data_IF_651174813826
#
_entry.id   IF_651174813826
#
_cell.length_a   1.000
_cell.length_b   1.000
_cell.length_c   1.000
_cell.angle_alpha   90.00
_cell.angle_beta   90.00
_cell.angle_gamma   90.00
#
_symmetry.space_group_name_H-M   'P 1'
#
loop_
_entity.id
_entity.type
_entity.pdbx_description
1 polymer ?
#
# COMPACT_ATOMS: atom_id res chain seq x y z
N UNK A 1 43.83 12.05 40.75
CA UNK A 1 42.70 12.71 39.58
C UNK A 1 42.54 11.65 39.00
N UNK A 2 40.95 11.34 39.08
CA UNK A 2 40.55 10.23 37.94
C UNK A 2 39.98 11.25 36.56
N UNK A 3 40.63 10.22 35.40
CA UNK A 3 40.82 11.48 33.99
C UNK A 3 39.15 11.39 34.08
N UNK A 4 38.39 12.43 33.85
CA UNK A 4 36.97 13.19 33.45
C UNK A 4 36.74 12.85 32.14
N UNK A 5 37.75 12.96 31.05
CA UNK A 5 37.87 12.18 30.13
C UNK A 5 37.59 11.20 29.36
N UNK A 6 37.38 10.43 30.82
CA UNK A 6 36.57 8.94 30.47
C UNK A 6 35.44 8.43 31.07
N UNK A 7 34.97 9.69 31.44
CA UNK A 7 32.95 10.06 31.91
C UNK A 7 32.26 9.52 30.97
N UNK A 8 31.18 8.88 30.56
CA UNK A 8 30.22 8.62 30.06
C UNK A 8 29.65 10.19 29.54
N UNK A 9 29.83 10.37 28.16
CA UNK A 9 29.62 11.84 27.46
C UNK A 9 30.34 12.81 27.68
N UNK A 10 31.90 12.65 27.67
CA UNK A 10 33.14 13.46 27.78
C UNK A 10 33.33 13.33 25.97
N UNK A 11 33.02 12.58 25.29
CA UNK A 11 33.36 12.21 23.71
C UNK A 11 32.76 13.07 22.81
N UNK A 12 33.36 13.79 21.70
CA UNK A 12 32.36 14.24 21.11
C UNK A 12 31.44 13.25 20.09
N UNK A 13 31.74 11.93 20.36
CA UNK A 13 31.10 10.77 19.80
C UNK A 13 30.74 9.99 20.69
N UNK A 14 29.35 9.71 20.86
CA UNK A 14 28.36 8.26 21.79
C UNK A 14 29.47 7.12 21.25
N UNK A 15 29.93 6.65 22.43
CA UNK A 15 30.48 5.14 22.00
C UNK A 15 29.26 4.04 22.03
N UNK A 16 28.96 2.90 21.56
CA UNK A 16 28.06 1.98 21.34
C UNK A 16 27.07 1.99 22.63
N UNK A 17 27.16 1.45 23.62
CA UNK A 17 27.44 1.49 24.60
C UNK A 17 26.80 2.36 25.86
N UNK A 18 27.08 3.83 25.16
CA UNK A 18 26.44 5.33 25.23
C UNK A 18 24.56 5.27 24.66
N UNK A 19 25.29 5.39 23.40
CA UNK A 19 23.56 4.84 22.40
C UNK A 19 22.66 4.02 22.86
N UNK A 20 23.39 2.83 23.27
CA UNK A 20 21.87 2.22 23.79
C UNK A 20 21.32 2.78 24.75
N UNK A 21 22.15 3.52 25.64
CA UNK A 21 21.24 3.75 27.02
C UNK A 21 20.85 5.54 26.57
N UNK A 22 20.63 6.31 25.50
CA UNK A 22 19.94 7.04 25.12
C UNK A 22 19.08 6.90 25.06
N UNK A 23 18.11 7.81 24.96
CA UNK A 23 16.74 7.51 24.60
C UNK A 23 15.92 8.00 23.42
N UNK A 24 16.88 9.02 22.47
CA UNK A 24 16.72 9.83 21.11
C UNK A 24 17.76 9.20 20.13
N UNK A 25 17.42 9.71 19.33
CA UNK A 25 17.74 8.86 17.75
C UNK A 25 17.01 7.46 17.34
N UNK A 26 18.10 6.72 16.63
CA UNK A 26 17.46 5.59 16.15
C UNK A 26 18.09 4.41 16.93
N UNK A 27 16.82 3.95 17.61
CA UNK A 27 17.29 1.99 18.15
C UNK A 27 16.65 1.37 16.87
N UNK A 28 17.41 0.32 17.03
CA UNK A 28 17.68 -0.99 16.45
C UNK A 28 18.11 -1.82 17.81
N UNK A 29 16.80 -3.23 17.00
CA UNK A 29 17.33 -4.35 18.75
C UNK A 29 16.89 -5.51 17.56
N UNK A 30 17.21 -6.80 17.87
CA UNK A 30 16.91 -7.74 17.52
C UNK A 30 16.18 -8.61 17.85
N UNK A 31 14.76 -8.68 17.05
CA UNK A 31 13.99 -9.40 17.51
C UNK A 31 14.35 -10.72 17.94
N UNK A 32 13.85 -11.85 18.84
CA UNK A 32 14.22 -13.05 19.56
C UNK A 32 12.93 -13.98 18.80
N UNK A 33 13.22 -15.19 18.76
CA UNK A 33 12.71 -15.99 18.12
C UNK A 33 11.19 -16.10 18.03
N UNK A 34 10.64 -16.10 19.58
CA UNK A 34 9.06 -16.03 19.93
C UNK A 34 8.46 -14.58 19.23
N UNK A 35 9.40 -13.68 18.66
CA UNK A 35 8.50 -12.68 17.95
C UNK A 35 8.51 -13.02 16.33
N UNK A 36 8.92 -14.23 16.19
CA UNK A 36 8.66 -14.52 14.79
C UNK A 36 7.76 -15.57 14.48
N UNK A 37 6.88 -15.25 13.52
CA UNK A 37 5.86 -16.52 12.53
C UNK A 37 6.68 -17.70 12.42
N UNK A 38 5.97 -18.61 13.03
CA UNK A 38 6.17 -20.24 12.56
C UNK A 38 5.95 -19.74 10.59
N UNK A 39 7.12 -20.98 10.24
CA UNK A 39 6.76 -21.18 9.21
C UNK A 39 5.56 -22.22 8.77
N UNK A 40 4.77 -22.34 9.19
CA UNK A 40 3.57 -23.12 9.05
C UNK A 40 2.10 -22.34 9.73
N UNK A 41 2.07 -21.27 10.14
CA UNK A 41 1.44 -20.48 10.85
C UNK A 41 0.80 -19.11 9.66
N UNK A 42 -0.88 -18.88 9.83
CA UNK A 42 -0.98 -18.32 8.87
C UNK A 42 -0.41 -16.41 9.20
N UNK A 43 -0.64 -16.20 8.14
CA UNK A 43 -0.28 -14.43 7.84
C UNK A 43 -1.30 -13.67 8.69
N UNK A 44 -2.46 -14.01 8.76
CA UNK A 44 -3.81 -13.18 9.65
C UNK A 44 -4.12 -13.48 10.91
N UNK A 45 -4.08 -15.10 11.31
CA UNK A 45 -4.60 -15.55 12.44
C UNK A 45 -3.34 -15.71 13.29
N UNK A 46 -1.94 -15.56 12.82
CA UNK A 46 -0.76 -16.19 13.74
C UNK A 46 -0.52 -17.89 14.09
N UNK A 47 -1.81 -18.32 13.78
CA UNK A 47 -1.81 -19.61 14.52
C UNK A 47 -1.32 -20.65 13.52
N UNK A 48 -1.15 -21.70 13.29
CA UNK A 48 -1.02 -22.97 12.37
C UNK A 48 -2.09 -22.87 11.82
N UNK A 49 -1.63 -23.08 10.09
CA UNK A 49 -2.76 -22.85 8.89
C UNK A 49 -3.44 -24.09 9.30
N UNK A 50 -4.76 -23.93 8.95
CA UNK A 50 -5.82 -24.86 8.45
C UNK A 50 -5.84 -24.51 7.25
N UNK A 51 -6.38 -26.23 6.61
CA UNK A 51 -6.21 -25.64 5.33
C UNK A 51 -5.35 -24.92 4.38
N UNK A 52 -4.26 -24.95 4.61
CA UNK A 52 -3.32 -23.66 3.90
C UNK A 52 -3.48 -23.24 2.72
N UNK A 53 -3.09 -22.04 2.33
CA UNK A 53 -3.32 -21.47 0.86
C UNK A 53 -1.84 -20.75 1.06
N UNK A 54 -1.60 -19.91 -0.34
CA UNK A 54 -0.53 -19.33 -0.22
C UNK A 54 -0.94 -18.18 -1.45
N UNK A 55 -0.29 -17.20 -1.91
CA UNK A 55 0.04 -15.86 -2.28
C UNK A 55 0.37 -16.49 -3.68
N UNK A 56 0.63 -15.93 -4.31
CA UNK A 56 1.88 -16.10 -5.90
C UNK A 56 3.70 -15.47 -5.14
N UNK A 57 2.75 -14.94 -4.36
CA UNK A 57 4.48 -14.26 -3.29
C UNK A 57 5.09 -15.33 -2.24
N UNK A 58 4.18 -16.02 -1.79
CA UNK A 58 4.77 -17.01 -1.23
C UNK A 58 4.22 -16.85 0.23
N UNK A 59 3.27 -15.94 0.73
CA UNK A 59 2.86 -15.89 2.22
C UNK A 59 1.28 -16.65 2.62
N UNK A 60 1.28 -17.34 3.78
CA UNK A 60 1.29 -18.68 3.84
C UNK A 60 -0.50 -18.28 4.70
N UNK A 61 -1.63 -18.41 4.50
CA UNK A 61 -2.77 -18.69 5.28
C UNK A 61 -3.97 -19.64 5.58
N UNK A 62 -4.47 -19.37 6.42
CA UNK A 62 -5.69 -20.32 6.44
C UNK A 62 -6.11 -20.23 5.31
N UNK A 63 -7.38 -20.87 4.76
CA UNK A 63 -8.48 -20.65 3.84
C UNK A 63 -9.09 -19.67 4.01
N UNK A 64 -9.82 -20.51 5.18
CA UNK A 64 -10.90 -19.10 5.71
C UNK A 64 -10.83 -17.88 6.43
N UNK A 65 -9.24 -17.70 6.53
CA UNK A 65 -9.11 -16.11 7.15
C UNK A 65 -8.67 -15.63 5.43
N UNK A 66 -8.39 -15.95 4.75
CA UNK A 66 -8.01 -14.99 3.46
C UNK A 66 -8.91 -14.84 3.04
N UNK A 67 -10.21 -15.83 2.55
CA UNK A 67 -11.54 -15.58 1.75
C UNK A 67 -12.43 -14.67 2.68
N UNK A 68 -12.88 -14.83 4.11
CA UNK A 68 -13.06 -13.52 5.08
C UNK A 68 -12.24 -11.68 4.70
N UNK A 69 -10.84 -12.03 4.75
CA UNK A 69 -10.59 -10.67 4.92
C UNK A 69 -10.50 -10.56 3.42
N UNK A 70 -10.40 -10.74 2.09
CA UNK A 70 -10.89 -10.57 0.75
C UNK A 70 -12.36 -10.35 0.49
N UNK A 71 -13.10 -10.61 1.32
CA UNK A 71 -14.53 -10.14 1.27
C UNK A 71 -14.67 -9.20 2.15
N UNK A 72 -14.34 -8.39 3.18
CA UNK A 72 -14.08 -7.56 3.93
C UNK A 72 -13.68 -6.24 2.93
N UNK A 73 -12.06 -6.74 2.59
CA UNK A 73 -11.66 -5.72 1.44
C UNK A 73 -12.76 -5.34 0.10
N UNK A 74 -13.69 -6.13 0.08
CA UNK A 74 -14.44 -6.10 -1.15
C UNK A 74 -15.37 -5.02 -1.23
N UNK A 75 -15.88 -4.85 0.30
CA UNK A 75 -17.26 -4.44 0.82
C UNK A 75 -16.53 -3.18 1.33
N UNK A 76 -15.23 -3.23 1.61
CA UNK A 76 -14.68 -1.71 1.93
C UNK A 76 -14.34 -0.72 0.88
N UNK A 77 -13.74 -1.91 -0.44
CA UNK A 77 -13.53 -1.08 -1.81
C UNK A 77 -15.27 -0.37 -2.00
N UNK A 78 -16.25 -1.66 -2.26
CA UNK A 78 -17.18 -0.67 -2.56
C UNK A 78 -17.84 0.40 -1.93
N UNK A 79 -17.93 0.57 -0.45
CA UNK A 79 -18.09 1.90 0.21
C UNK A 79 -17.21 2.97 -0.06
N UNK A 80 -15.95 2.66 -0.58
CA UNK A 80 -15.08 4.00 -0.81
C UNK A 80 -15.40 4.09 -2.81
N UNK A 81 -15.64 3.01 -3.26
CA UNK A 81 -16.35 3.49 -4.52
C UNK A 81 -17.09 4.31 -4.32
N UNK A 82 -18.44 4.13 -3.92
CA UNK A 82 -19.64 4.31 -3.40
C UNK A 82 -19.55 6.03 -3.04
N UNK A 83 -18.24 6.42 -2.14
CA UNK A 83 -18.58 7.67 -1.47
C UNK A 83 -17.54 8.60 -2.53
N UNK A 84 -16.67 7.77 -3.40
CA UNK A 84 -16.09 8.76 -4.30
C UNK A 84 -16.91 9.14 -5.33
N UNK A 85 -17.99 8.36 -6.15
CA UNK A 85 -18.87 8.62 -6.65
C UNK A 85 -19.48 9.77 -6.41
N UNK A 86 -20.22 9.93 -5.12
CA UNK A 86 -21.04 10.61 -4.29
C UNK A 86 -20.23 12.29 -4.50
N UNK A 87 -18.67 12.22 -4.06
CA UNK A 87 -18.06 13.22 -4.38
C UNK A 87 -17.80 13.87 -5.55
N UNK A 88 -18.10 12.80 -6.54
CA UNK A 88 -17.58 13.03 -8.03
C UNK A 88 -18.94 14.06 -8.45
N UNK A 89 -20.08 13.30 -8.08
CA UNK A 89 -21.99 13.84 -8.62
C UNK A 89 -21.48 15.26 -7.92
N UNK A 90 -21.05 15.79 -6.53
CA UNK A 90 -21.27 16.62 -5.89
C UNK A 90 -20.24 18.39 -6.81
N UNK A 91 -19.05 17.51 -6.97
CA UNK A 91 -18.15 18.00 -7.90
C UNK A 91 -18.67 18.48 -9.45
N UNK A 92 -19.28 17.46 -9.55
CA UNK A 92 -19.91 18.06 -11.40
C UNK A 92 -20.76 18.92 -11.08
N UNK A 93 -21.75 19.24 -10.13
CA UNK A 93 -22.79 19.48 -9.68
C UNK A 93 -22.56 21.34 -9.57
N UNK A 94 -21.42 21.20 -8.76
CA UNK A 94 -20.73 22.72 -7.81
C UNK A 94 -20.28 22.79 -9.50
N UNK A 95 -19.71 22.58 -10.42
CA UNK A 95 -19.07 22.98 -11.25
C UNK A 95 -20.03 23.60 -12.61
N UNK A 96 -21.55 22.65 -12.58
CA UNK A 96 -22.26 23.46 -13.38
C UNK A 96 -22.89 24.80 -12.59
N UNK A 97 -23.36 24.39 -11.53
CA UNK A 97 -23.30 26.01 -10.68
C UNK A 97 -22.68 26.93 -11.19
N UNK A 98 -21.07 26.82 -10.94
CA UNK A 98 -20.24 27.61 -11.38
C UNK A 98 -20.37 28.32 -12.48
N UNK A 99 -20.13 27.30 -13.93
CA UNK A 99 -20.83 27.44 -15.38
C UNK A 99 -22.15 28.60 -15.49
N UNK A 100 -22.99 27.98 -14.70
CA UNK A 100 -24.37 28.48 -15.02
C UNK A 100 -24.07 30.28 -13.89
N UNK A 101 -23.42 30.73 -13.25
CA UNK A 101 -22.98 31.83 -12.69
C UNK A 101 -22.24 32.31 -13.19
N UNK A 102 -21.18 32.14 -14.25
CA UNK A 102 -20.70 33.00 -14.96
C UNK A 102 -21.29 32.83 -16.05
N UNK A 103 -21.82 32.24 -16.97
CA UNK A 103 -22.62 32.92 -17.93
C UNK A 103 -23.72 33.79 -17.30
N UNK A 104 -24.46 34.12 -16.38
CA UNK A 104 -24.73 35.20 -15.60
C UNK A 104 -24.51 36.45 -15.27
N UNK A 105 -22.89 36.22 -15.08
CA UNK A 105 -22.16 37.46 -14.70
C UNK A 105 -22.03 37.87 -16.14
N UNK A 106 -21.62 37.33 -17.28
CA UNK A 106 -20.82 37.60 -18.72
C UNK A 106 -22.81 38.83 -19.05
N UNK A 107 -23.75 37.97 -19.29
CA UNK A 107 -25.53 38.23 -19.50
C UNK A 107 -25.74 39.75 -18.89
N UNK A 108 -25.20 39.90 -17.53
CA UNK A 108 -25.30 41.09 -16.70
C UNK A 108 -24.55 42.37 -17.00
N UNK A 109 -23.24 41.65 -17.43
CA UNK A 109 -21.93 42.80 -18.07
C UNK A 109 -22.06 43.23 -19.32
N UNK A 110 -23.28 42.49 -20.54
CA UNK A 110 -23.45 42.61 -21.69
C UNK A 110 -24.57 43.03 -21.57
N UNK A 111 -25.83 43.05 -20.85
CA UNK A 111 -26.69 44.00 -20.30
C UNK A 111 -26.37 45.18 -20.06
N UNK A 112 -25.67 45.87 -18.72
CA UNK A 112 -24.89 47.12 -18.50
C UNK A 112 -24.49 47.95 -19.62
N UNK A 113 -23.33 46.91 -20.85
CA UNK A 113 -22.76 47.35 -22.15
C UNK A 113 -23.63 48.02 -22.75
N UNK A 114 -25.03 47.15 -22.82
CA UNK A 114 -25.98 48.19 -23.92
C UNK A 114 -26.95 49.08 -23.49
N UNK A 115 -27.10 48.94 -22.14
CA UNK A 115 -28.29 49.57 -21.04
C UNK A 115 -26.76 51.24 -20.98
N UNK A 116 -25.82 51.37 -21.35
CA UNK A 116 -24.79 52.58 -21.17
C UNK A 116 -24.40 53.21 -21.98
N UNK A 117 -25.55 52.64 -23.28
CA UNK A 117 -25.08 53.40 -24.42
C UNK A 117 -26.08 55.04 -24.53
N UNK A 118 -24.85 55.70 -24.15
CA UNK A 118 -24.38 57.03 -24.89
C UNK A 118 -23.11 57.22 -24.76
N UNK A 119 -22.14 56.30 -24.80
CA UNK A 119 -21.19 55.90 -25.45
C UNK A 119 -20.48 54.65 -25.78
N UNK A 120 -19.85 54.93 -27.56
CA UNK A 120 -19.66 53.88 -28.38
C UNK A 120 -19.02 52.77 -27.97
N UNK A 121 -19.23 51.39 -28.38
CA UNK A 121 -18.45 50.50 -28.57
C UNK A 121 -16.80 50.55 -28.84
N UNK A 122 -15.81 50.55 -28.16
CA UNK A 122 -14.19 50.41 -28.68
C UNK A 122 -14.27 48.93 -28.14
N UNK A 123 -14.95 48.41 -29.26
CA UNK A 123 -14.28 46.54 -29.72
C UNK A 123 -13.11 46.60 -29.63
N UNK A 124 -12.03 46.66 -28.63
CA UNK A 124 -10.57 46.12 -28.88
C UNK A 124 -10.32 44.26 -29.00
N UNK A 125 -10.42 44.71 -30.26
CA UNK A 125 -10.31 43.15 -30.87
C UNK A 125 -8.25 43.24 -30.88
N UNK A 126 -7.88 42.47 -29.91
CA UNK A 126 -6.57 41.70 -29.50
C UNK A 126 -6.08 40.77 -30.66
N UNK A 127 -6.31 41.09 -31.82
CA UNK A 127 -5.48 40.83 -32.85
C UNK A 127 -4.07 41.27 -33.23
N UNK A 128 -3.11 40.31 -32.93
CA UNK A 128 -1.38 41.10 -33.41
C UNK A 128 -1.62 40.32 -35.05
N UNK A 129 -1.99 41.66 -35.79
CA UNK A 129 -1.11 41.59 -37.05
C UNK A 129 -0.76 42.96 -37.11
N UNK A 130 0.82 42.76 -37.72
CA UNK A 130 1.91 43.75 -38.23
C UNK A 130 1.20 45.62 -38.43
N UNK A 131 2.32 46.46 -37.82
CA UNK A 131 1.74 48.18 -38.29
C UNK A 131 2.07 47.54 -39.74
N UNK A 132 0.78 48.45 -40.12
CA UNK A 132 0.66 49.66 -41.20
C UNK A 132 -0.59 50.52 -41.21
N UNK A 133 -0.25 51.71 -41.12
CA UNK A 133 -1.47 53.13 -40.97
C UNK A 133 -1.71 52.63 -42.47
N UNK A 134 -3.53 52.79 -42.66
CA UNK A 134 -4.14 53.93 -43.16
C UNK A 134 -5.60 53.76 -43.50
N UNK A 135 -6.35 55.17 -43.57
CA UNK A 135 -7.54 55.55 -43.00
C UNK A 135 -8.31 55.53 -44.25
N UNK A 136 -9.49 55.10 -43.27
CA UNK A 136 -10.79 55.09 -43.73
C UNK A 136 -11.00 54.57 -44.85
N UNK A 137 -11.86 53.00 -44.90
CA UNK A 137 -12.41 52.11 -45.61
C UNK A 137 -12.95 51.72 -44.76
N UNK A 138 -14.78 51.96 -44.65
CA UNK A 138 -15.67 50.83 -43.90
C UNK A 138 -15.26 49.97 -44.52
N UNK A 139 -14.97 48.76 -43.72
CA UNK A 139 -14.35 47.31 -43.50
C UNK A 139 -16.15 46.86 -43.22
N UNK A 140 -16.82 45.82 -44.34
CA UNK A 140 -18.48 45.65 -43.44
C UNK A 140 -17.88 44.47 -42.40
N UNK A 141 -18.02 44.97 -41.57
CA UNK A 141 -18.27 43.61 -40.58
C UNK A 141 -19.23 42.81 -41.09
N UNK A 142 -18.24 41.90 -41.30
CA UNK A 142 -19.29 40.30 -41.90
C UNK A 142 -19.95 39.33 -40.49
N UNK A 143 -20.72 39.68 -39.97
CA UNK A 143 -20.80 39.06 -39.05
C UNK A 143 -21.08 37.47 -38.78
N UNK A 144 -20.12 37.02 -39.09
CA UNK A 144 -20.21 35.29 -39.02
C UNK A 144 -20.35 34.81 -37.72
N UNK A 145 -21.82 33.53 -37.42
CA UNK A 145 -21.97 33.32 -36.42
C UNK A 145 -21.34 32.65 -35.24
N UNK A 146 -20.20 31.82 -35.80
CA UNK A 146 -19.45 31.17 -35.51
C UNK A 146 -18.33 31.97 -34.84
N UNK A 147 -17.95 33.06 -34.71
CA UNK A 147 -17.17 33.99 -34.61
C UNK A 147 -17.53 34.27 -33.37
N UNK A 148 -19.28 34.92 -33.29
CA UNK A 148 -20.40 35.43 -31.57
C UNK A 148 -19.83 34.16 -31.14
N UNK A 149 -19.83 32.60 -31.48
CA UNK A 149 -20.00 31.64 -30.43
C UNK A 149 -18.41 31.30 -29.59
N UNK A 150 -17.76 31.49 -30.69
CA UNK A 150 -16.14 31.85 -30.01
C UNK A 150 -15.84 33.05 -28.97
N UNK A 151 -16.29 34.41 -29.10
CA UNK A 151 -15.77 34.77 -28.55
C UNK A 151 -17.07 35.21 -27.38
N UNK A 152 -18.76 34.38 -27.28
CA UNK A 152 -19.19 34.05 -26.04
C UNK A 152 -18.37 33.05 -25.16
N UNK A 153 -18.31 31.98 -25.55
CA UNK A 153 -17.34 30.94 -24.90
C UNK A 153 -15.50 31.56 -24.12
N UNK A 154 -15.36 32.27 -24.82
CA UNK A 154 -13.98 33.01 -24.19
C UNK A 154 -14.53 33.62 -23.44
N UNK A 155 -15.40 34.35 -23.35
CA UNK A 155 -16.16 35.62 -22.10
C UNK A 155 -16.74 34.33 -21.33
N UNK A 156 -17.52 33.34 -21.33
CA UNK A 156 -18.17 32.83 -20.29
C UNK A 156 -16.04 31.76 -19.34
N UNK A 157 -15.26 31.67 -20.14
CA UNK A 157 -14.00 30.86 -19.49
C UNK A 157 -13.51 32.42 -18.88
N UNK A 158 -13.08 33.33 -19.60
CA UNK A 158 -12.91 34.38 -18.28
C UNK A 158 -13.65 34.76 -17.27
N UNK A 159 -14.85 34.59 -17.29
CA UNK A 159 -15.56 34.81 -16.02
C UNK A 159 -15.16 34.15 -15.16
N UNK A 160 -15.29 32.68 -15.67
CA UNK A 160 -15.16 31.55 -14.61
C UNK A 160 -13.72 31.48 -14.47
N UNK A 161 -12.54 32.24 -14.32
CA UNK A 161 -11.58 32.03 -14.04
C UNK A 161 -11.12 33.55 -13.28
N UNK A 162 -12.20 34.28 -13.62
CA UNK A 162 -12.35 35.66 -12.05
C UNK A 162 -12.97 34.84 -11.08
N UNK A 163 -14.17 34.64 -10.66
CA UNK A 163 -14.87 33.92 -9.98
C UNK A 163 -14.24 32.97 -9.23
N UNK A 164 -13.19 31.51 -9.78
CA UNK A 164 -12.25 31.30 -9.41
C UNK A 164 -10.95 31.94 -8.37
N UNK A 165 -10.47 33.09 -9.11
CA UNK A 165 -9.79 34.05 -8.56
C UNK A 165 -9.85 34.51 -7.52
N UNK A 166 -11.19 35.01 -7.67
CA UNK A 166 -12.23 36.19 -6.44
C UNK A 166 -12.59 35.07 -5.09
N UNK A 167 -12.92 34.08 -5.79
CA UNK A 167 -13.36 32.69 -4.36
C UNK A 167 -11.98 32.38 -3.96
N UNK A 168 -10.95 32.06 -4.66
CA UNK A 168 -9.51 31.60 -3.83
C UNK A 168 -8.81 32.61 -2.98
N UNK A 169 -9.15 33.76 -3.23
CA UNK A 169 -8.72 35.02 -2.48
C UNK A 169 -9.45 35.43 -1.21
N UNK A 170 -10.87 35.19 -1.31
CA UNK A 170 -11.93 34.98 -0.44
C UNK A 170 -11.99 33.95 0.52
N UNK A 171 -11.08 33.00 0.27
CA UNK A 171 -10.93 31.48 0.79
C UNK A 171 -9.50 32.18 1.87
N UNK A 172 -8.58 32.74 0.83
CA UNK A 172 -7.66 32.85 1.83
C UNK A 172 -7.59 33.94 2.71
N UNK A 173 -8.25 34.54 3.18
CA UNK A 173 -8.28 35.73 3.59
C UNK A 173 -8.75 34.90 4.90
N UNK A 174 -9.64 34.04 5.05
CA UNK A 174 -10.21 33.37 5.52
C UNK A 174 -9.96 32.17 6.58
N UNK A 175 -8.71 32.05 6.56
CA UNK A 175 -7.84 30.22 6.95
C UNK A 175 -6.62 30.47 7.43
N UNK A 176 -6.00 30.83 8.99
CA UNK A 176 -5.23 29.80 9.37
C UNK A 176 -5.93 28.15 9.50
N UNK A 177 -4.79 27.48 9.23
CA UNK A 177 -4.92 26.06 9.11
C UNK A 177 -5.10 25.42 7.91
N UNK A 178 -4.40 24.99 7.40
CA UNK A 178 -4.28 23.55 7.06
C UNK A 178 -4.82 22.09 6.68
N UNK A 179 -6.46 22.09 7.33
CA UNK A 179 -7.10 20.98 7.78
C UNK A 179 -8.22 20.61 7.10
N UNK A 180 -8.26 21.76 5.68
CA UNK A 180 -9.79 20.96 4.74
C UNK A 180 -9.04 20.54 3.87
N UNK A 181 -10.49 18.70 4.11
CA UNK A 181 -9.56 18.33 2.69
C UNK A 181 -9.65 18.88 1.27
N UNK A 182 -10.49 19.72 0.88
CA UNK A 182 -10.55 20.48 -0.25
C UNK A 182 -9.01 20.64 -0.52
N UNK A 183 -8.35 21.37 0.50
CA UNK A 183 -7.08 21.85 0.47
C UNK A 183 -5.75 21.07 0.86
N UNK A 184 -6.09 19.96 1.18
CA UNK A 184 -4.71 18.92 1.63
C UNK A 184 -4.00 18.78 0.17
N UNK A 185 -2.68 19.10 1.15
CA UNK A 185 -1.72 18.63 -0.12
C UNK A 185 -1.87 17.08 -0.26
N UNK A 186 -2.48 16.56 -1.18
CA UNK A 186 -2.36 14.82 -1.32
C UNK A 186 -1.20 14.18 -1.16
N UNK A 187 -0.17 14.32 0.08
CA UNK A 187 1.10 13.57 -0.13
C UNK A 187 1.25 12.06 0.13
N UNK A 188 1.56 11.79 -1.00
CA UNK A 188 2.21 10.54 -0.80
C UNK A 188 3.45 10.33 -1.45
N UNK A 189 4.57 9.47 -0.50
CA UNK A 189 5.78 9.60 -0.84
C UNK A 189 6.16 9.54 -2.18
N UNK A 190 5.16 9.24 -3.01
CA UNK A 190 5.36 9.10 -4.41
C UNK A 190 5.03 9.45 -5.59
N UNK A 191 5.06 10.89 -5.47
CA UNK A 191 4.73 12.07 -5.69
C UNK A 191 2.32 12.12 -5.59
N UNK A 192 2.87 13.85 -6.40
CA UNK A 192 0.94 13.99 -6.22
C UNK A 192 0.63 12.96 -7.46
N UNK A 193 -1.07 12.27 -6.45
CA UNK A 193 -2.03 11.40 -6.95
C UNK A 193 -2.66 13.30 -7.58
N UNK A 194 -2.31 13.50 -9.45
CA UNK A 194 -2.96 14.34 -10.08
C UNK A 194 -4.52 14.07 -9.83
N UNK A 195 -5.22 13.09 -9.47
CA UNK A 195 -7.07 13.31 -9.38
C UNK A 195 -7.04 11.98 -8.52
N UNK A 196 -8.35 12.40 -7.78
CA UNK A 196 -8.50 10.64 -6.94
C UNK A 196 -9.13 9.70 -8.01
N UNK A 197 -9.22 10.12 -9.17
CA UNK A 197 -9.20 8.96 -9.99
C UNK A 197 -8.38 8.01 -10.54
N UNK A 198 -6.95 8.37 -10.16
CA UNK A 198 -6.00 7.42 -10.40
C UNK A 198 -5.47 6.53 -9.51
N UNK A 199 -6.23 6.13 -8.46
CA UNK A 199 -6.26 4.68 -6.99
C UNK A 199 -7.05 3.72 -7.39
N UNK A 200 -6.10 3.26 -8.54
CA UNK A 200 -7.04 1.46 -8.62
C UNK A 200 -7.09 0.96 -6.88
N UNK A 201 -8.10 0.83 -6.57
CA UNK A 201 -8.66 -0.01 -5.59
C UNK A 201 -8.76 -1.38 -6.11
N UNK A 202 -7.91 -1.98 -5.40
CA UNK A 202 -7.95 -3.54 -5.52
C UNK A 202 -7.70 -4.10 -4.22
N UNK A 203 -7.84 -5.44 -4.11
CA UNK A 203 -8.02 -6.78 -2.88
C UNK A 203 -6.59 -6.23 -2.98
N UNK A 204 -5.65 -6.25 -1.87
CA UNK A 204 -4.41 -6.80 -1.46
C UNK A 204 -3.71 -7.69 -0.38
N UNK A 205 -3.12 -8.38 -0.77
CA UNK A 205 -2.72 -9.34 0.48
C UNK A 205 -1.85 -8.74 1.37
N UNK A 206 -2.18 -8.62 2.64
CA UNK A 206 -2.39 -8.22 4.11
C UNK A 206 -0.66 -8.72 4.74
N UNK A 207 -0.68 -10.39 4.30
CA UNK A 207 0.34 -10.78 4.67
C UNK A 207 2.53 -10.34 4.30
N UNK A 208 2.15 -9.41 3.58
CA UNK A 208 3.75 -8.93 2.95
C UNK A 208 3.48 -7.56 2.68
N UNK A 209 4.76 -7.01 3.18
CA UNK A 209 5.25 -5.32 2.58
C UNK A 209 6.17 -5.67 2.17
N UNK A 210 6.09 -4.66 0.62
CA UNK A 210 4.64 -4.44 0.71
C UNK A 210 3.70 -5.02 -0.15
N UNK A 211 2.41 -4.18 0.19
CA UNK A 211 1.26 -4.70 0.05
C UNK A 211 0.83 -5.06 -1.69
N UNK A 212 0.51 -6.29 -2.28
CA UNK A 212 0.15 -6.46 -3.67
C UNK A 212 -1.10 -7.37 -3.90
N UNK A 213 -1.59 -7.07 -4.97
CA UNK A 213 -2.88 -7.24 -5.23
C UNK A 213 -2.70 -9.09 -5.19
N UNK A 214 -4.22 -9.42 -5.00
CA UNK A 214 -4.10 -10.58 -4.46
C UNK A 214 -6.04 -10.89 -4.75
N UNK A 215 -5.91 -12.02 -5.45
CA UNK A 215 -7.30 -12.15 -5.63
C UNK A 215 -7.48 -13.92 -5.52
N UNK A 216 -9.06 -14.41 -5.45
CA UNK A 216 -9.51 -15.56 -4.68
C UNK A 216 -8.74 -16.21 -5.65
N UNK A 217 -8.51 -16.43 -7.22
CA UNK A 217 -8.20 -17.42 -8.10
C UNK A 217 -6.77 -17.30 -8.53
N UNK A 218 -6.08 -16.71 -7.48
CA UNK A 218 -4.17 -16.28 -7.35
C UNK A 218 -4.22 -17.28 -6.17
N UNK A 219 -5.11 -17.42 -5.01
CA UNK A 219 -4.76 -18.44 -3.91
C UNK A 219 -4.21 -20.22 -4.62
N UNK A 220 -3.09 -20.64 -3.95
CA UNK A 220 -2.75 -21.87 -4.31
C UNK A 220 -2.90 -22.78 -3.20
N UNK A 221 -2.98 -24.00 -3.39
CA UNK A 221 -3.24 -25.18 -2.16
C UNK A 221 -1.84 -25.53 -1.26
N UNK A 222 -2.08 -25.64 -0.25
CA UNK A 222 -0.53 -25.66 0.01
C UNK A 222 -0.69 -27.35 1.07
N UNK A 223 0.06 -27.89 0.79
CA UNK A 223 0.36 -29.52 0.70
C UNK A 223 1.26 -29.80 1.69
N UNK A 224 1.54 -29.41 3.01
CA UNK A 224 2.75 -29.99 4.00
C UNK A 224 2.66 -31.73 4.35
N UNK A 225 3.75 -32.26 4.14
CA UNK A 225 3.79 -33.53 4.24
C UNK A 225 4.18 -33.49 5.39
N UNK A 226 3.66 -34.28 6.52
CA UNK A 226 3.94 -34.36 8.29
C UNK A 226 4.67 -35.87 8.08
N UNK A 227 5.43 -36.00 9.49
CA UNK A 227 5.53 -37.55 9.54
C UNK A 227 4.81 -38.22 10.36
N UNK A 228 4.12 -39.50 10.23
CA UNK A 228 2.96 -39.94 11.11
C UNK A 228 4.22 -40.37 12.13
N UNK A 229 3.99 -39.89 13.10
CA UNK A 229 4.44 -40.54 14.44
C UNK A 229 4.27 -42.13 14.47
N UNK A 230 4.82 -43.01 14.26
CA UNK A 230 4.68 -44.38 14.05
C UNK A 230 4.80 -44.22 16.19
N UNK A 231 3.18 -44.25 16.63
CA UNK A 231 3.52 -44.96 18.07
C UNK A 231 5.05 -45.58 18.31
N UNK A 232 5.62 -44.88 19.48
CA UNK A 232 6.56 -45.40 19.82
C UNK A 232 6.48 -45.80 21.37
N UNK A 233 6.45 -46.79 22.16
CA UNK A 233 5.55 -47.25 23.44
C UNK A 233 6.00 -46.20 24.25
N UNK A 234 5.16 -46.41 25.52
CA UNK A 234 5.05 -45.07 26.30
C UNK A 234 6.65 -44.95 26.82
N UNK A 235 7.29 -43.83 27.28
CA UNK A 235 8.71 -44.16 27.95
C UNK A 235 8.38 -44.46 29.16
N UNK A 236 8.83 -45.26 29.91
CA UNK A 236 9.07 -46.00 31.16
C UNK A 236 9.28 -44.55 32.30
N UNK A 237 8.62 -44.27 33.02
CA UNK A 237 8.50 -43.55 34.07
C UNK A 237 9.84 -44.20 35.04
N UNK A 238 10.85 -43.83 34.90
CA UNK A 238 11.69 -43.80 35.62
C UNK A 238 11.45 -42.89 36.77
N UNK A 239 11.00 -43.64 38.51
CA UNK A 239 10.62 -43.07 39.28
C UNK A 239 11.59 -42.04 40.16
N UNK A 240 11.03 -40.83 40.70
CA UNK A 240 11.42 -39.75 41.48
C UNK A 240 10.35 -38.93 41.84
N UNK A 241 9.43 -38.84 43.07
CA UNK A 241 8.30 -38.49 44.07
C UNK A 241 8.73 -37.07 44.65
N UNK A 242 7.81 -36.11 44.32
CA UNK A 242 7.80 -34.55 44.88
C UNK A 242 8.25 -33.53 43.62
N UNK A 243 7.47 -32.47 43.83
CA UNK A 243 6.35 -31.65 44.24
C UNK A 243 5.79 -30.81 43.38
N UNK A 244 4.74 -30.33 44.33
CA UNK A 244 3.03 -30.11 43.78
C UNK A 244 3.00 -28.62 42.70
N UNK A 245 2.13 -28.08 41.82
CA UNK A 245 1.77 -26.92 41.60
C UNK A 245 2.76 -26.58 39.86
N UNK A 246 1.70 -26.98 38.56
CA UNK A 246 2.08 -26.19 37.92
C UNK A 246 1.19 -26.46 36.95
N UNK A 247 -0.59 -26.23 36.38
CA UNK A 247 -1.10 -26.76 35.70
C UNK A 247 -0.22 -26.22 34.37
N UNK A 248 0.33 -26.85 33.53
CA UNK A 248 0.66 -26.54 32.22
C UNK A 248 -0.55 -27.48 31.09
N UNK A 249 -0.94 -26.50 30.41
CA UNK A 249 -1.79 -26.82 29.68
C UNK A 249 -1.53 -27.83 28.61
N UNK A 250 -2.05 -29.26 28.67
CA UNK A 250 -1.53 -30.39 27.90
C UNK A 250 -1.77 -29.64 26.43
N UNK A 251 -1.01 -29.69 25.55
CA UNK A 251 -0.48 -29.27 24.21
C UNK A 251 -1.42 -30.39 23.70
N UNK A 252 -2.36 -29.87 22.42
CA UNK A 252 -3.27 -30.65 21.72
C UNK A 252 -2.54 -32.05 20.53
N UNK A 253 -2.61 -32.51 20.53
CA UNK A 253 -1.67 -34.25 20.12
C UNK A 253 -1.58 -33.32 18.24
N UNK A 254 -2.01 -32.36 17.99
CA UNK A 254 -1.88 -31.55 16.94
C UNK A 254 -0.52 -31.22 16.54
N UNK A 255 0.09 -30.42 17.36
CA UNK A 255 1.18 -29.38 17.85
C UNK A 255 2.45 -29.89 17.48
N UNK A 256 2.37 -31.86 17.59
CA UNK A 256 4.03 -32.72 17.34
C UNK A 256 4.12 -33.29 16.09
N UNK A 257 2.97 -32.78 14.93
CA UNK A 257 3.42 -33.56 13.75
C UNK A 257 4.20 -32.73 13.32
N UNK A 258 5.82 -32.69 12.86
CA UNK A 258 6.45 -32.30 12.22
C UNK A 258 6.87 -31.98 10.75
N UNK A 259 7.03 -31.23 10.08
CA UNK A 259 6.74 -30.98 8.66
C UNK A 259 7.98 -31.84 8.16
N UNK A 260 8.01 -32.60 6.98
CA UNK A 260 9.41 -33.47 6.11
C UNK A 260 9.36 -33.00 4.56
N UNK A 261 10.86 -32.70 4.34
CA UNK A 261 10.54 -32.63 2.92
C UNK A 261 10.34 -34.01 2.23
N UNK A 262 9.68 -34.44 1.25
CA UNK A 262 8.96 -35.76 0.47
C UNK A 262 10.08 -35.95 -0.37
N UNK A 263 11.19 -35.16 -0.37
CA UNK A 263 12.53 -35.98 -1.18
C UNK A 263 13.69 -36.22 -0.35
N UNK A 264 13.80 -35.41 0.73
CA UNK A 264 15.36 -35.58 1.71
C UNK A 264 15.05 -36.01 3.35
N UNK A 265 13.28 -35.91 3.19
CA UNK A 265 13.09 -36.24 4.86
C UNK A 265 13.46 -34.79 5.92
N UNK A 266 13.86 -33.94 5.34
CA UNK A 266 14.56 -32.88 6.18
C UNK A 266 13.36 -32.58 6.96
N UNK A 267 13.66 -32.53 8.18
CA UNK A 267 12.15 -31.05 8.80
C UNK A 267 12.29 -29.78 8.41
N UNK A 268 10.76 -29.47 8.24
CA UNK A 268 10.92 -28.37 7.54
C UNK A 268 10.99 -27.17 8.84
N UNK A 269 11.73 -25.86 8.96
CA UNK A 269 11.82 -25.01 9.92
C UNK A 269 12.08 -23.73 9.22
N UNK A 270 11.74 -22.66 10.76
CA UNK A 270 11.99 -21.01 10.15
C UNK A 270 13.36 -20.70 9.49
N UNK A 271 14.16 -22.07 9.40
CA UNK A 271 15.58 -21.70 9.04
C UNK A 271 16.07 -21.95 7.71
N UNK A 272 14.80 -22.85 7.17
CA UNK A 272 14.84 -23.98 5.84
C UNK A 272 14.31 -22.64 4.86
N UNK A 273 14.92 -22.50 3.44
CA UNK A 273 13.83 -21.95 2.48
C UNK A 273 13.40 -23.34 1.50
N UNK A 274 11.98 -23.03 1.48
CA UNK A 274 10.86 -23.82 1.20
C UNK A 274 10.39 -23.87 -0.57
N UNK A 275 9.78 -24.20 -0.87
CA UNK A 275 9.43 -24.43 -2.65
C UNK A 275 8.14 -24.63 -2.50
N UNK A 276 7.42 -24.14 -2.98
CA UNK A 276 6.08 -24.71 -3.37
C UNK A 276 5.38 -24.53 -4.93
N UNK A 277 5.20 -26.01 -4.91
CA UNK A 277 4.68 -26.44 -6.87
C UNK A 277 3.10 -25.76 -7.17
N UNK A 278 3.10 -25.08 -7.54
CA UNK A 278 1.67 -24.53 -7.85
C UNK A 278 0.69 -25.45 -8.43
N UNK A 279 0.97 -26.15 -9.47
CA UNK A 279 -0.20 -27.10 -9.83
C UNK A 279 -0.69 -28.38 -8.67
N UNK A 280 0.22 -29.11 -8.03
CA UNK A 280 0.07 -29.96 -7.21
C UNK A 280 0.26 -29.24 -5.63
N UNK A 281 0.62 -28.42 -5.35
CA UNK A 281 0.53 -28.04 -3.53
C UNK A 281 1.57 -28.57 -3.02
N UNK A 282 2.36 -29.14 -3.39
CA UNK A 282 3.56 -30.08 -2.64
C UNK A 282 4.62 -28.67 -2.25
N UNK A 283 5.46 -28.90 -1.17
CA UNK A 283 6.32 -28.58 -0.11
C UNK A 283 7.54 -28.98 -0.44
N UNK A 284 8.42 -28.42 -1.04
CA UNK A 284 10.14 -29.01 -1.03
C UNK A 284 10.87 -27.96 -0.78
N UNK A 285 11.94 -28.47 0.32
CA UNK A 285 13.12 -27.55 0.31
C UNK A 285 14.03 -27.33 -0.64
N UNK A 286 15.07 -25.92 -0.62
CA UNK A 286 15.61 -25.44 -1.60
C UNK A 286 16.69 -26.57 -2.14
N UNK A 287 17.16 -27.00 -1.46
CA UNK A 287 18.52 -28.09 -1.98
C UNK A 287 17.60 -29.10 -2.82
N UNK A 288 16.93 -30.08 -2.40
CA UNK A 288 16.00 -30.57 -3.76
C UNK A 288 15.30 -29.68 -4.50
N UNK A 289 14.75 -28.65 -4.25
CA UNK A 289 14.20 -27.72 -5.65
C UNK A 289 15.05 -27.66 -6.84
N UNK A 290 16.54 -27.21 -5.64
CA UNK A 290 17.62 -26.70 -6.68
C UNK A 290 18.06 -28.04 -7.78
N UNK A 291 18.42 -29.30 -7.02
CA UNK A 291 18.34 -30.24 -7.51
C UNK A 291 18.21 -31.52 -8.38
N UNK A 292 16.34 -31.18 -7.88
CA UNK A 292 15.58 -32.36 -8.56
C UNK A 292 14.60 -31.66 -9.30
N UNK A 293 14.20 -30.46 -8.62
CA UNK A 293 12.83 -30.05 -9.46
C UNK A 293 13.10 -28.96 -10.40
N UNK A 294 14.22 -28.28 -10.38
CA UNK A 294 14.54 -27.61 -11.47
C UNK A 294 14.96 -28.15 -12.85
N UNK A 295 15.99 -29.12 -12.54
CA UNK A 295 16.30 -29.82 -13.62
C UNK A 295 15.50 -31.12 -14.30
N UNK A 296 14.53 -31.45 -13.85
CA UNK A 296 13.12 -32.07 -14.42
C UNK A 296 12.06 -31.72 -14.70
N UNK A 297 11.95 -30.06 -13.91
CA UNK A 297 10.84 -29.74 -14.10
C UNK A 297 9.63 -30.05 -13.84
N UNK A 298 9.48 -30.97 -12.86
CA UNK A 298 8.26 -32.11 -12.40
C UNK A 298 8.57 -32.10 -10.84
N UNK A 299 7.55 -32.15 -10.10
CA UNK A 299 7.09 -32.45 -9.15
C UNK A 299 7.86 -33.71 -8.82
N UNK A 300 7.90 -33.90 -7.54
CA UNK A 300 9.12 -35.28 -6.86
C UNK A 300 7.77 -36.16 -6.73
N UNK A 301 6.85 -35.55 -6.19
CA UNK A 301 5.81 -36.44 -5.57
C UNK A 301 4.51 -37.38 -5.99
N UNK A 302 4.45 -36.30 -7.36
CA UNK A 302 3.27 -37.02 -8.23
C UNK A 302 3.46 -36.68 -9.52
N UNK A 303 4.81 -36.32 -9.81
CA UNK A 303 5.16 -36.35 -11.43
C UNK A 303 4.55 -35.24 -11.84
N UNK A 304 3.93 -34.60 -11.36
CA UNK A 304 3.20 -33.39 -12.13
C UNK A 304 4.03 -32.23 -13.07
N UNK A 305 3.80 -31.83 -14.20
CA UNK A 305 4.97 -31.02 -15.14
C UNK A 305 4.96 -29.59 -14.39
N UNK A 306 6.13 -29.30 -14.50
CA UNK A 306 6.30 -27.37 -13.88
C UNK A 306 6.72 -26.51 -14.89
N UNK A 307 6.34 -25.49 -15.04
CA UNK A 307 6.80 -24.32 -15.23
C UNK A 307 7.35 -23.52 -14.16
N UNK A 308 9.07 -22.75 -14.89
CA UNK A 308 10.06 -22.00 -13.88
C UNK A 308 9.09 -21.11 -12.87
N UNK A 309 7.91 -20.37 -13.58
CA UNK A 309 6.75 -19.28 -12.90
C UNK A 309 6.03 -20.44 -11.83
N UNK A 310 5.98 -21.73 -11.98
CA UNK A 310 5.01 -22.18 -10.63
C UNK A 310 5.89 -23.08 -9.84
N UNK A 311 7.11 -22.63 -9.72
CA UNK A 311 8.12 -22.61 -8.83
C UNK A 311 7.95 -21.52 -7.54
N UNK A 312 7.32 -21.11 -6.29
CA UNK A 312 7.10 -20.15 -5.92
C UNK A 312 7.94 -20.58 -4.58
N UNK A 313 8.45 -19.55 -4.05
CA UNK A 313 9.32 -19.33 -2.78
C UNK A 313 8.37 -19.02 -1.47
N UNK A 314 8.29 -20.02 -0.38
CA UNK A 314 6.99 -19.38 0.71
C UNK A 314 7.97 -18.44 1.57
N UNK A 315 7.05 -17.28 1.48
CA UNK A 315 7.81 -16.47 2.86
C UNK A 315 7.99 -16.90 4.37
N UNK A 316 9.29 -17.27 4.69
CA UNK A 316 9.23 -17.29 5.62
C UNK A 316 10.22 -16.13 7.21
N UNK A 317 9.94 -15.80 7.75
CA UNK A 317 10.46 -14.93 8.75
C UNK A 317 11.75 -15.57 9.23
N UNK A 318 12.44 -14.74 10.08
CA UNK A 318 13.44 -14.73 11.01
C UNK A 318 13.53 -15.74 11.90
N UNK A 319 14.79 -16.38 12.08
CA UNK A 319 14.87 -17.20 13.00
C UNK A 319 15.99 -16.63 14.44
N UNK A 320 15.71 -15.15 14.45
CA UNK A 320 15.98 -14.96 15.96
C UNK A 320 17.85 -14.06 15.81
N UNK A 321 18.29 -14.85 15.01
CA UNK A 321 19.77 -15.18 15.31
C UNK A 321 20.54 -15.50 13.62
N UNK A 322 20.17 -15.55 12.77
CA UNK A 322 20.35 -16.18 11.19
C UNK A 322 19.86 -14.30 10.62
N UNK A 323 20.96 -14.03 9.88
CA UNK A 323 20.34 -12.64 8.52
C UNK A 323 19.32 -13.14 7.56
N UNK A 324 19.01 -14.19 7.54
CA UNK A 324 17.83 -14.45 6.62
C UNK A 324 16.27 -13.94 7.46
N UNK A 325 15.34 -13.10 7.13
CA UNK A 325 14.35 -12.97 7.31
C UNK A 325 14.07 -11.35 7.98
N UNK A 326 13.08 -11.01 8.85
CA UNK A 326 12.75 -9.83 9.21
C UNK A 326 13.30 -9.60 10.38
N UNK A 327 14.84 -10.07 11.13
CA UNK A 327 15.33 -10.21 12.34
C UNK A 327 15.29 -8.91 13.33
N UNK A 328 15.56 -7.57 12.51
CA UNK A 328 15.70 -6.58 13.35
C UNK A 328 14.51 -5.37 12.58
N UNK A 329 14.13 -4.70 13.93
CA UNK A 329 13.50 -4.34 14.15
C UNK A 329 13.94 -2.36 14.86
N UNK A 330 13.46 -1.22 13.60
CA UNK A 330 14.26 0.19 13.91
C UNK A 330 13.40 1.33 14.30
N UNK A 331 13.66 1.88 15.17
CA UNK A 331 13.01 3.05 15.58
C UNK A 331 13.13 4.35 15.40
N UNK A 332 12.43 4.86 14.41
CA UNK A 332 13.15 6.08 14.36
C UNK A 332 12.90 7.68 15.16
N UNK A 333 13.98 7.97 16.22
CA UNK A 333 13.65 8.95 16.86
C UNK A 333 13.66 10.21 16.41
N UNK A 334 13.56 11.33 17.05
CA UNK A 334 13.87 12.35 17.43
C UNK A 334 15.70 12.77 17.13
N UNK A 335 15.94 13.06 16.00
CA UNK A 335 17.30 13.56 16.00
C UNK A 335 18.06 14.08 17.63
N UNK A 336 18.94 14.09 17.89
CA UNK A 336 19.75 14.86 19.16
C UNK A 336 20.00 15.81 18.36
N UNK A 337 19.32 17.35 18.72
CA UNK A 337 19.36 18.88 18.54
C UNK A 337 20.00 18.86 19.41
N UNK A 338 21.61 18.80 19.34
CA UNK A 338 22.47 19.58 20.32
C UNK A 338 23.06 21.08 20.10
#
# INVERSE_FOLDING_TARGET
>A
MTKHSKNNTASSIFSYAEYKKLDYGTKRQRLGNESMRRFDACALCLQRAREPVSCQKGHLFCKECVYTDLVTQLDDIKRQKARLEAMKREAEEERQRAREAARERVLLEFEKGQLGLASAPTISTSGAASKESLRGTKRKFDFDESTVDILAREAEEAALRQIEREQAEALKHKLPDFWLPSLTPTYTSSGPPRSLADVKIQTACHGGTPAHPLTRKNLIPVNFIWEKNSAGPPRSVESTPATENSEEPKASHEDEKVAICPSCKKTLSNSTLMYLMKPCGHVVCKTCTTKLVKPSMQCIQCDAKLAEKEIIQLTREGTGYAAGGLAETSKKGVAFQG
#
